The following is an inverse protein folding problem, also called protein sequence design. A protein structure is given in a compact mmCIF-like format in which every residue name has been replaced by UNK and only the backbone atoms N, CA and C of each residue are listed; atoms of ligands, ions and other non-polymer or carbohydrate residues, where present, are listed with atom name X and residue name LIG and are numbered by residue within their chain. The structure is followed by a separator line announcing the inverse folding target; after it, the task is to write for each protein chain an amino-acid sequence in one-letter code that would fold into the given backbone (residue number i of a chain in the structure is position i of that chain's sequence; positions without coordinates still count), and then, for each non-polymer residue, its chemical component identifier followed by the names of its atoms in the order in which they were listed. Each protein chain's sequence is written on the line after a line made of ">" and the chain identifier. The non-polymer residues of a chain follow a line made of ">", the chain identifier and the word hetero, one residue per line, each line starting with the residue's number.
data_IF_302532483608
#
_entry.id   IF_302532483608
#
_cell.length_a   1.000
_cell.length_b   1.000
_cell.length_c   1.000
_cell.angle_alpha   90.00
_cell.angle_beta   90.00
_cell.angle_gamma   90.00
#
_symmetry.space_group_name_H-M   'P 1'
#
loop_
_entity.id
_entity.type
_entity.pdbx_description
1 polymer ?
#
# COMPACT_ATOMS: atom_id res chain seq x y z
N UNK A 1 15.85 22.53 -42.68
CA UNK A 1 16.38 24.01 -42.91
C UNK A 1 15.50 24.92 -41.64
N UNK A 2 15.91 25.19 -40.41
CA UNK A 2 15.42 25.86 -39.50
C UNK A 2 14.22 27.10 -39.81
N UNK A 3 13.69 27.60 -39.08
CA UNK A 3 13.66 28.28 -39.13
C UNK A 3 12.68 29.04 -37.43
N UNK A 4 13.61 29.60 -37.13
CA UNK A 4 13.61 29.64 -35.54
C UNK A 4 12.68 31.46 -35.83
N UNK A 5 11.72 31.49 -34.83
CA UNK A 5 10.84 32.04 -34.74
C UNK A 5 10.97 32.96 -33.48
N UNK A 6 12.28 33.96 -33.58
CA UNK A 6 12.26 35.05 -32.27
C UNK A 6 11.33 36.10 -31.73
N UNK A 7 10.37 35.76 -30.22
CA UNK A 7 10.31 36.38 -29.76
C UNK A 7 10.51 37.51 -28.51
N UNK A 8 11.23 38.68 -29.12
CA UNK A 8 11.40 39.86 -28.56
C UNK A 8 11.17 39.79 -27.48
N UNK A 9 12.92 39.75 -26.33
CA UNK A 9 12.82 40.34 -25.11
C UNK A 9 12.57 41.89 -24.98
N UNK A 10 11.50 42.19 -24.33
CA UNK A 10 11.39 43.91 -23.84
C UNK A 10 11.91 43.56 -22.41
N UNK A 11 13.12 43.97 -22.22
CA UNK A 11 13.56 44.62 -20.11
C UNK A 11 12.93 45.79 -19.94
N UNK A 12 11.90 45.43 -18.86
CA UNK A 12 11.59 46.95 -18.18
C UNK A 12 12.34 46.46 -16.91
N UNK A 13 13.61 46.84 -16.26
CA UNK A 13 14.23 47.24 -15.33
C UNK A 13 13.41 48.43 -14.69
N UNK A 14 12.87 48.45 -13.65
CA UNK A 14 12.90 49.77 -12.53
C UNK A 14 12.50 49.26 -11.66
N UNK A 15 13.15 49.44 -10.40
CA UNK A 15 13.53 49.28 -9.18
C UNK A 15 12.62 49.80 -8.27
N UNK A 16 12.20 48.87 -7.31
CA UNK A 16 11.45 49.07 -5.92
C UNK A 16 11.88 48.38 -4.81
N UNK A 17 12.89 48.43 -3.92
CA UNK A 17 13.16 47.79 -2.95
C UNK A 17 11.73 47.83 -1.84
N UNK A 18 11.84 46.38 -1.23
CA UNK A 18 10.95 45.85 0.02
C UNK A 18 9.63 45.50 -0.40
N UNK A 19 9.33 44.67 -1.03
CA UNK A 19 7.91 43.49 -0.86
C UNK A 19 8.38 42.25 -0.52
N UNK A 20 7.32 41.48 0.18
CA UNK A 20 7.70 40.31 0.89
C UNK A 20 7.79 39.10 -0.14
N UNK A 21 9.01 38.24 0.17
CA UNK A 21 9.03 37.04 -0.80
C UNK A 21 7.51 36.26 -0.52
N UNK A 22 6.34 36.57 -1.50
CA UNK A 22 5.27 35.86 -1.34
C UNK A 22 5.05 34.36 -1.19
N UNK A 23 4.41 33.33 -0.77
CA UNK A 23 4.67 32.11 -0.50
C UNK A 23 4.58 31.46 -1.79
N UNK A 24 5.30 31.42 -2.94
CA UNK A 24 5.61 30.23 -3.74
C UNK A 24 4.87 29.21 -3.20
N UNK A 25 3.39 28.90 -4.06
CA UNK A 25 2.96 27.39 -3.75
C UNK A 25 3.47 26.08 -4.26
N UNK A 26 3.33 25.02 -3.60
CA UNK A 26 4.22 24.19 -4.17
C UNK A 26 5.23 23.57 -5.16
N UNK A 27 6.09 23.39 -5.34
CA UNK A 27 7.06 23.73 -6.91
C UNK A 27 6.36 22.80 -7.45
N UNK A 28 6.27 22.37 -8.93
CA UNK A 28 6.29 21.20 -9.65
C UNK A 28 7.14 19.88 -9.16
N UNK A 29 7.72 19.97 -8.64
CA UNK A 29 9.04 18.77 -7.76
C UNK A 29 8.56 18.46 -6.84
N UNK A 30 7.69 19.49 -5.86
CA UNK A 30 7.12 19.10 -4.57
C UNK A 30 5.93 18.83 -4.71
N UNK A 31 4.94 18.71 -5.86
CA UNK A 31 4.45 18.01 -6.08
C UNK A 31 4.32 16.50 -6.87
N UNK A 32 5.17 16.84 -7.44
CA UNK A 32 5.83 15.28 -8.31
C UNK A 32 6.27 14.25 -6.97
N UNK A 33 7.12 14.94 -6.09
CA UNK A 33 7.73 13.78 -4.89
C UNK A 33 6.34 13.31 -3.59
N UNK A 34 5.41 14.50 -3.92
CA UNK A 34 4.22 14.28 -3.08
C UNK A 34 3.07 13.34 -3.88
N UNK A 35 2.91 13.23 -5.05
CA UNK A 35 1.98 12.10 -5.74
C UNK A 35 2.96 10.91 -6.11
N UNK A 36 4.00 10.52 -6.05
CA UNK A 36 4.89 9.27 -6.06
C UNK A 36 5.28 8.48 -4.50
N UNK A 37 4.90 9.67 -3.64
CA UNK A 37 5.38 9.15 -1.76
C UNK A 37 3.99 8.68 -1.62
N UNK A 38 2.48 9.30 -2.21
CA UNK A 38 1.49 8.70 -2.16
C UNK A 38 1.13 7.69 -2.41
N UNK A 39 1.51 7.90 -3.85
CA UNK A 39 1.26 6.34 -4.52
C UNK A 39 2.14 5.56 -4.26
N UNK A 40 3.13 5.46 -4.26
CA UNK A 40 4.57 4.52 -3.63
C UNK A 40 4.56 3.92 -1.95
N UNK A 41 3.22 4.33 -1.77
CA UNK A 41 2.93 3.68 -0.39
C UNK A 41 2.02 2.76 -0.40
N UNK A 42 2.07 1.57 0.89
CA UNK A 42 1.18 0.59 1.10
C UNK A 42 0.04 0.87 2.32
N UNK A 43 0.54 2.29 3.22
CA UNK A 43 0.10 2.79 4.21
C UNK A 43 -1.67 2.89 4.07
N UNK A 44 -2.56 2.37 4.81
CA UNK A 44 -3.64 2.63 4.53
C UNK A 44 -4.42 1.67 5.31
N UNK A 45 -6.14 1.68 4.78
CA UNK A 45 -6.79 1.02 4.78
C UNK A 45 -7.07 -0.28 3.77
N UNK A 46 -7.09 -1.77 4.31
CA UNK A 46 -7.17 -2.56 3.13
C UNK A 46 -8.47 -3.66 3.83
N UNK A 47 -8.63 -4.28 2.84
CA UNK A 47 -9.71 -5.44 2.80
C UNK A 47 -8.90 -6.68 2.40
N UNK A 48 -9.47 -8.08 2.68
CA UNK A 48 -8.57 -9.10 2.12
C UNK A 48 -10.18 -10.15 1.90
N UNK A 49 -10.08 -10.76 0.55
CA UNK A 49 -11.09 -11.91 0.39
C UNK A 49 -9.91 -13.42 -0.28
N UNK A 50 -10.71 -13.78 0.41
CA UNK A 50 -10.40 -15.54 -0.35
C UNK A 50 -11.49 -16.26 -0.82
N UNK A 51 -11.53 -16.80 -2.06
CA UNK A 51 -12.13 -17.84 -2.55
C UNK A 51 -11.66 -19.61 -2.32
N UNK A 52 -13.18 -20.49 -2.50
CA UNK A 52 -12.52 -21.66 -1.82
C UNK A 52 -13.86 -22.13 -1.10
N UNK A 53 -13.57 -23.08 -0.31
CA UNK A 53 -14.60 -23.94 0.40
C UNK A 53 -14.80 -23.40 1.97
N UNK A 54 -13.57 -22.73 2.18
CA UNK A 54 -13.66 -22.05 3.77
C UNK A 54 -13.49 -20.96 3.07
N UNK A 55 -14.11 -19.84 2.62
CA UNK A 55 -13.59 -18.39 2.21
C UNK A 55 -13.18 -17.53 3.63
N UNK A 56 -12.22 -16.57 3.39
CA UNK A 56 -11.61 -15.84 4.60
C UNK A 56 -11.73 -14.23 4.06
N UNK A 57 -12.58 -13.64 5.12
CA UNK A 57 -12.17 -12.03 4.62
C UNK A 57 -11.49 -11.29 6.45
N UNK A 58 -11.02 -10.17 5.56
CA UNK A 58 -10.01 -9.56 6.59
C UNK A 58 -10.22 -8.48 6.64
N UNK A 59 -10.20 -7.78 7.20
CA UNK A 59 -10.01 -5.81 7.00
C UNK A 59 -8.48 -5.54 7.92
N UNK A 60 -8.20 -4.37 7.51
CA UNK A 60 -7.04 -4.01 8.38
C UNK A 60 -6.20 -3.17 7.87
N UNK A 61 -5.02 -2.48 8.98
CA UNK A 61 -4.48 -1.13 8.66
C UNK A 61 -3.41 -1.45 8.27
N UNK A 62 -2.43 -0.98 7.43
CA UNK A 62 -0.93 -1.04 7.26
C UNK A 62 -0.51 0.29 7.36
N UNK A 63 0.96 0.41 7.56
CA UNK A 63 1.66 1.70 8.48
C UNK A 63 3.63 1.08 7.47
N UNK A 64 3.63 2.15 6.81
CA UNK A 64 5.06 1.97 6.18
C UNK A 64 5.76 2.68 6.54
N UNK A 65 7.39 2.56 7.42
CA UNK A 65 8.05 2.96 7.38
C UNK A 65 9.21 3.17 6.64
N UNK A 66 9.95 4.75 6.74
CA UNK A 66 10.67 4.97 5.57
C UNK A 66 11.79 4.01 4.64
N UNK A 67 11.96 2.84 5.52
CA UNK A 67 12.78 1.88 4.94
C UNK A 67 11.99 0.66 4.38
N UNK A 68 10.44 0.87 4.22
CA UNK A 68 10.10 0.23 3.86
C UNK A 68 9.50 -1.09 4.20
N UNK A 69 10.11 -1.08 5.28
CA UNK A 69 9.00 -1.84 7.12
C UNK A 69 7.83 -1.54 6.78
N UNK A 70 6.88 -2.97 7.19
CA UNK A 70 5.46 -2.79 6.50
C UNK A 70 4.49 -3.50 8.40
N UNK A 71 3.50 -3.03 9.10
CA UNK A 71 3.58 -3.24 10.08
C UNK A 71 1.93 -3.10 9.95
N UNK A 72 1.03 -3.95 10.85
CA UNK A 72 -0.52 -3.28 10.74
C UNK A 72 -0.98 -4.16 11.83
N UNK A 73 -2.58 -4.16 11.80
CA UNK A 73 -3.26 -4.98 12.38
C UNK A 73 -4.72 -4.95 11.72
N UNK A 74 -5.62 -5.55 12.09
CA UNK A 74 -7.21 -5.93 11.84
C UNK A 74 -7.25 -7.02 12.36
N UNK A 75 -8.50 -8.09 12.26
CA UNK A 75 -9.49 -8.58 12.12
C UNK A 75 -9.46 -9.54 10.67
N UNK A 76 -9.68 -10.83 11.20
CA UNK A 76 -9.95 -12.31 9.65
C UNK A 76 -11.16 -12.76 10.39
N UNK A 77 -12.18 -13.14 9.30
CA UNK A 77 -13.29 -14.02 9.99
C UNK A 77 -13.54 -15.19 8.34
N UNK A 78 -13.21 -16.41 9.07
CA UNK A 78 -14.03 -17.40 8.48
C UNK A 78 -15.66 -17.08 8.08
N UNK A 79 -15.62 -17.83 7.27
CA UNK A 79 -17.01 -17.34 6.57
C UNK A 79 -18.31 -18.00 7.36
N UNK A 80 -17.73 -19.23 8.22
CA UNK A 80 -18.70 -19.75 8.59
C UNK A 80 -17.93 -19.73 10.25
N UNK A 81 -17.60 -19.10 10.66
CA UNK A 81 -16.75 -18.93 12.02
C UNK A 81 -17.90 -17.68 12.45
N UNK A 82 -18.13 -18.16 13.83
CA UNK A 82 -19.03 -16.72 14.66
C UNK A 82 -18.76 -15.36 14.97
N UNK A 83 -17.20 -15.44 15.31
CA UNK A 83 -16.62 -13.84 15.59
C UNK A 83 -15.19 -13.61 14.54
N UNK A 84 -15.12 -12.54 14.59
CA UNK A 84 -13.66 -12.23 13.87
C UNK A 84 -12.50 -12.46 14.97
N UNK A 85 -11.39 -13.04 14.17
CA UNK A 85 -10.65 -13.29 15.42
C UNK A 85 -9.02 -11.64 14.96
N UNK A 86 -8.93 -11.59 15.79
CA UNK A 86 -7.67 -10.13 15.60
C UNK A 86 -6.36 -10.85 15.26
N UNK A 87 -5.69 -9.81 13.93
CA UNK A 87 -4.74 -10.17 13.37
C UNK A 87 -3.46 -9.28 13.71
N UNK A 88 -2.22 -9.62 13.61
CA UNK A 88 -1.08 -8.74 13.64
C UNK A 88 -0.46 -9.04 11.70
N UNK A 89 -0.06 -7.54 11.65
CA UNK A 89 0.56 -7.88 10.39
C UNK A 89 2.43 -7.40 10.56
N UNK A 90 3.25 -7.83 10.19
CA UNK A 90 4.65 -7.56 9.74
C UNK A 90 4.82 -8.29 8.21
N UNK A 91 5.94 -6.99 7.86
CA UNK A 91 6.15 -7.51 6.14
C UNK A 91 7.34 -6.31 5.48
N UNK A 92 7.37 -6.47 4.47
CA UNK A 92 8.17 -5.40 3.83
C UNK A 92 7.01 -4.72 2.36
N UNK A 93 7.48 -3.50 2.02
CA UNK A 93 7.06 -3.06 0.56
C UNK A 93 8.27 -2.80 0.04
N UNK A 94 8.98 -3.06 -1.02
CA UNK A 94 9.66 -2.60 -1.64
C UNK A 94 9.49 -2.61 -3.17
N UNK A 95 8.52 -1.76 -3.53
CA UNK A 95 8.04 -1.74 -5.05
C UNK A 95 8.71 -2.25 -6.50
N UNK A 96 7.84 -3.10 -6.91
CA UNK A 96 6.30 -3.29 -6.96
C UNK A 96 6.24 -4.31 -5.95
N UNK A 97 7.38 -5.28 -5.24
CA UNK A 97 7.35 -6.67 -4.15
C UNK A 97 7.08 -5.92 -2.84
N UNK A 98 5.35 -6.53 -2.32
CA UNK A 98 5.10 -6.55 -1.91
C UNK A 98 4.98 -7.74 -0.49
N UNK A 99 5.70 -8.30 0.92
CA UNK A 99 5.53 -8.87 1.42
C UNK A 99 4.90 -9.12 2.91
N UNK A 100 3.68 -10.04 3.21
CA UNK A 100 3.29 -9.75 4.53
C UNK A 100 3.24 -11.25 5.05
N UNK A 101 3.35 -11.49 6.23
CA UNK A 101 2.97 -12.34 7.36
C UNK A 101 2.23 -11.76 8.27
N UNK A 102 1.12 -12.38 8.23
CA UNK A 102 -0.14 -12.61 9.13
C UNK A 102 0.07 -13.17 10.52
N UNK A 103 0.11 -12.53 12.02
CA UNK A 103 0.08 -14.13 13.18
C UNK A 103 -1.34 -13.49 13.43
N UNK A 104 -1.73 -14.66 14.33
CA UNK A 104 -3.03 -14.81 15.37
C UNK A 104 -4.29 -15.38 14.48
N UNK A 105 -4.05 -15.67 12.72
CA UNK A 105 -5.10 -16.16 12.08
C UNK A 105 -5.73 -17.30 12.82
N UNK A 106 -6.82 -17.56 12.74
CA UNK A 106 -7.83 -19.35 12.77
C UNK A 106 -8.48 -19.46 11.52
N UNK A 107 -7.82 -20.80 11.09
CA UNK A 107 -8.01 -21.29 10.25
C UNK A 107 -8.94 -22.63 10.37
N UNK A 108 -9.84 -23.40 10.09
CA UNK A 108 -10.36 -24.79 9.82
C UNK A 108 -10.08 -24.89 11.49
N UNK A 109 -10.09 -24.26 12.20
CA UNK A 109 -10.74 -24.40 14.00
C UNK A 109 -8.44 -24.56 14.16
N UNK A 110 -7.72 -24.16 13.55
CA UNK A 110 -6.47 -24.04 14.09
C UNK A 110 -5.63 -22.71 14.00
N UNK A 111 -4.91 -22.77 14.87
CA UNK A 111 -4.12 -21.20 14.74
C UNK A 111 -2.88 -21.52 13.71
N UNK A 112 -3.41 -20.44 13.03
CA UNK A 112 -1.88 -20.63 11.79
C UNK A 112 -1.48 -19.23 11.71
N UNK A 113 0.02 -19.56 10.87
CA UNK A 113 0.70 -17.91 10.18
C UNK A 113 0.33 -18.20 9.09
N UNK A 114 -0.13 -16.89 8.30
CA UNK A 114 -0.51 -16.60 6.79
C UNK A 114 0.94 -15.64 6.28
N UNK A 115 1.45 -16.44 5.33
CA UNK A 115 2.74 -15.75 4.32
C UNK A 115 1.62 -15.33 3.41
N UNK A 116 2.13 -14.07 2.30
CA UNK A 116 1.55 -13.55 1.28
C UNK A 116 2.73 -12.65 0.99
N UNK A 117 2.99 -12.79 -0.88
CA UNK A 117 4.09 -12.04 -1.32
C UNK A 117 3.00 -11.88 -2.41
N UNK A 118 3.18 -10.96 -3.50
CA UNK A 118 2.92 -10.01 -4.54
C UNK A 118 3.35 -9.04 -5.06
N UNK A 119 2.78 -8.33 -6.18
CA UNK A 119 3.22 -7.12 -6.60
C UNK A 119 2.00 -6.46 -6.70
N UNK A 120 2.62 -5.35 -5.75
CA UNK A 120 1.66 -4.01 -5.61
C UNK A 120 2.21 -2.86 -6.68
N UNK A 121 1.12 -2.01 -7.22
CA UNK A 121 1.36 -1.60 -8.70
C UNK A 121 0.43 -0.32 -9.10
N UNK A 122 -0.61 -0.32 -7.80
CA UNK A 122 -1.24 0.61 -7.57
C UNK A 122 -2.44 0.97 -7.84
N UNK A 123 -3.42 -0.22 -9.01
CA UNK A 123 -4.55 -0.52 -9.22
C UNK A 123 -5.03 -1.43 -9.30
N UNK A 124 -5.78 -2.01 -8.10
CA UNK A 124 -6.86 -3.34 -7.99
C UNK A 124 -6.40 -4.08 -6.97
N UNK A 125 -5.48 -3.87 -6.19
CA UNK A 125 -5.53 -4.61 -5.00
C UNK A 125 -3.74 -5.32 -5.40
N UNK A 126 -4.01 -6.62 -5.08
CA UNK A 126 -2.56 -7.47 -5.13
C UNK A 126 -3.27 -8.78 -4.70
N UNK A 127 -3.35 -9.84 -6.09
CA UNK A 127 -3.94 -11.31 -6.16
C UNK A 127 -2.77 -11.98 -5.64
N UNK A 128 -2.63 -12.75 -4.94
CA UNK A 128 -1.91 -14.09 -4.47
C UNK A 128 -2.16 -14.94 -4.10
N UNK A 129 -1.39 -16.36 -3.40
CA UNK A 129 -1.73 -17.25 -2.50
C UNK A 129 -1.21 -16.56 -1.26
N UNK A 130 -2.58 -16.98 -0.35
CA UNK A 130 -1.84 -16.72 1.39
C UNK A 130 -2.12 -17.91 1.81
N UNK A 131 -0.66 -18.44 2.04
CA UNK A 131 -0.08 -19.75 2.65
C UNK A 131 -0.27 -19.73 3.78
N UNK A 132 -1.15 -20.41 4.35
CA UNK A 132 -1.14 -21.01 6.29
C UNK A 132 -0.80 -22.14 6.35
N UNK A 133 0.34 -21.89 7.53
CA UNK A 133 0.97 -22.75 8.12
C UNK A 133 0.91 -22.79 9.59
N UNK A 134 0.58 -24.39 9.99
CA UNK A 134 0.73 -24.61 11.59
C UNK A 134 1.83 -25.83 11.28
N UNK A 135 2.31 -26.32 12.97
CA UNK A 135 2.68 -27.80 12.95
C UNK A 135 1.55 -29.24 12.40
N UNK A 136 2.61 -29.70 11.47
CA UNK A 136 1.54 -30.49 10.61
C UNK A 136 0.36 -30.01 9.61
N UNK A 137 0.77 -28.30 9.32
CA UNK A 137 -0.56 -28.13 8.53
C UNK A 137 -0.35 -27.49 7.56
N UNK A 138 -0.94 -27.35 6.02
CA UNK A 138 -0.01 -26.38 5.29
C UNK A 138 -1.61 -26.34 4.54
N UNK A 139 -1.91 -25.17 3.99
CA UNK A 139 -3.15 -24.84 3.18
C UNK A 139 -2.57 -23.42 2.22
N UNK A 140 -3.17 -23.36 1.05
CA UNK A 140 -2.86 -22.57 0.39
C UNK A 140 -3.95 -21.47 0.09
N UNK A 141 -4.27 -20.34 0.20
CA UNK A 141 -6.09 -19.75 -0.49
C UNK A 141 -5.55 -18.90 -1.30
N UNK A 142 -5.76 -18.80 -2.44
CA UNK A 142 -6.15 -17.59 -2.77
C UNK A 142 -6.95 -16.34 -2.84
N UNK A 143 -6.16 -15.14 -2.39
CA UNK A 143 -6.38 -13.82 -1.81
C UNK A 143 -6.63 -13.17 -2.70
N UNK A 144 -7.29 -11.85 -2.95
CA UNK A 144 -7.02 -10.59 -3.15
C UNK A 144 -7.40 -9.61 -1.81
N UNK A 145 -6.53 -8.81 -1.62
CA UNK A 145 -6.09 -7.75 -0.74
C UNK A 145 -6.09 -6.74 -1.41
N UNK A 146 -6.60 -5.70 -1.20
CA UNK A 146 -6.88 -4.36 -1.66
C UNK A 146 -6.81 -3.39 -1.18
N UNK A 147 -6.60 -1.80 -1.31
CA UNK A 147 -6.14 -0.82 -0.29
C UNK A 147 -8.02 -0.05 -0.40
N UNK A 148 -8.80 0.64 0.26
CA UNK A 148 -9.32 1.31 0.22
C UNK A 148 -9.62 2.54 -0.42
#
# INVERSE_FOLDING_TARGET
>A
MNVIRTVSLRAAVLGSLLLGACSVGPTEEDINRTLEGILASVSGEWTGSSTGTNPVTMAFTLTQAGNGAVTGSGTMKETNAAASVPITIAGSYQRPALMLTFSGMVYEGKTVEGGFQGNYTTVGGVGSSLQLTAPGYSKALPVLLQEK
#
